data_IF_462960069272
#
_entry.id   IF_462960069272
#
_cell.length_a   1.000
_cell.length_b   1.000
_cell.length_c   1.000
_cell.angle_alpha   90.00
_cell.angle_beta   90.00
_cell.angle_gamma   90.00
#
_symmetry.space_group_name_H-M   'P 1'
#
loop_
_entity.id
_entity.type
_entity.pdbx_description
1 polymer ?
#
# COMPACT_ATOMS: atom_id res chain seq x y z
N UNK A 1 12.75 13.67 5.97
CA UNK A 1 11.13 13.36 6.19
C UNK A 1 10.28 11.93 5.63
N UNK A 2 9.55 11.63 6.69
CA UNK A 2 8.78 10.40 5.92
C UNK A 2 7.78 11.10 4.74
N UNK A 3 7.24 10.31 4.03
CA UNK A 3 6.18 10.78 2.75
C UNK A 3 5.43 10.63 3.62
N UNK A 4 3.85 10.88 2.64
CA UNK A 4 2.41 10.86 2.88
C UNK A 4 2.75 9.21 3.53
N UNK A 5 1.35 8.90 4.56
CA UNK A 5 0.71 7.90 4.38
C UNK A 5 -0.03 7.05 3.28
N UNK A 6 0.00 6.01 2.60
CA UNK A 6 -0.87 6.18 1.50
C UNK A 6 -2.02 5.03 1.40
N UNK A 7 -1.47 4.07 2.60
CA UNK A 7 -2.37 2.80 2.92
C UNK A 7 -1.52 1.99 4.07
N UNK A 8 -2.42 1.74 5.01
CA UNK A 8 -2.16 0.46 5.96
C UNK A 8 -2.79 -0.61 5.71
N UNK A 9 -2.17 -1.84 6.19
CA UNK A 9 -3.03 -3.04 5.61
C UNK A 9 -2.71 -4.25 6.34
N UNK A 10 -3.25 -5.94 6.44
CA UNK A 10 -2.55 -7.02 6.80
C UNK A 10 -2.30 -7.66 6.01
N UNK A 11 -0.10 -7.96 6.14
CA UNK A 11 -0.01 -8.81 5.19
C UNK A 11 -0.40 -10.42 4.70
N UNK A 12 -1.33 -11.51 5.55
CA UNK A 12 -2.10 -12.19 5.08
C UNK A 12 -3.46 -11.97 4.47
N UNK A 13 -3.76 -10.70 3.99
CA UNK A 13 -5.16 -10.78 3.07
C UNK A 13 -5.00 -10.81 1.67
N UNK A 14 -3.53 -10.70 1.30
CA UNK A 14 -3.41 -11.42 -0.09
C UNK A 14 -2.19 -12.36 -0.08
N UNK A 15 -1.85 -12.87 -1.61
CA UNK A 15 -0.86 -13.73 -1.81
C UNK A 15 -0.03 -12.96 -1.90
N UNK A 16 1.07 -12.77 -0.97
CA UNK A 16 2.20 -12.22 -1.04
C UNK A 16 3.63 -13.30 -2.60
N UNK A 17 3.76 -12.28 -3.40
CA UNK A 17 4.51 -12.96 -4.23
C UNK A 17 6.14 -12.98 -3.69
N UNK A 18 6.75 -14.13 -4.06
CA UNK A 18 8.42 -14.17 -4.20
C UNK A 18 9.13 -14.72 -4.93
N UNK A 19 10.06 -15.52 -4.45
CA UNK A 19 11.59 -16.22 -5.24
C UNK A 19 11.78 -17.17 -3.95
N UNK A 20 11.80 -18.74 -4.20
CA UNK A 20 12.78 -19.60 -3.60
C UNK A 20 12.40 -19.23 -1.53
N UNK A 21 11.07 -18.88 -1.19
CA UNK A 21 10.69 -18.49 -0.58
C UNK A 21 10.61 -17.28 0.62
N UNK A 22 11.16 -16.21 -0.28
CA UNK A 22 11.93 -14.95 0.01
C UNK A 22 10.52 -14.34 -1.19
N UNK A 23 9.74 -13.65 0.16
CA UNK A 23 8.74 -12.69 -0.40
C UNK A 23 9.27 -11.41 -1.08
N UNK A 24 8.43 -10.68 -1.57
CA UNK A 24 8.86 -9.22 -2.70
C UNK A 24 9.34 -8.10 -1.30
N UNK A 25 8.01 -8.08 -0.51
CA UNK A 25 7.95 -6.90 0.67
C UNK A 25 8.87 -7.14 1.46
N UNK A 26 9.45 -8.16 2.21
CA UNK A 26 10.73 -8.09 2.49
C UNK A 26 11.59 -7.94 2.38
N UNK A 27 12.08 -8.39 1.03
CA UNK A 27 13.43 -7.56 0.49
C UNK A 27 12.73 -6.33 -0.08
N UNK A 28 12.28 -5.39 0.25
CA UNK A 28 12.22 -4.13 -0.21
C UNK A 28 12.62 -3.36 -0.27
N UNK A 29 13.38 -3.21 0.94
CA UNK A 29 14.30 -2.03 0.79
C UNK A 29 15.68 -2.45 -0.05
N UNK A 30 16.06 -3.27 -0.29
CA UNK A 30 17.20 -3.90 -1.17
C UNK A 30 16.52 -3.27 -2.64
N UNK A 31 15.41 -4.30 -3.06
CA UNK A 31 15.07 -3.69 -4.05
C UNK A 31 15.06 -2.47 -4.52
N UNK A 32 14.57 -1.28 -3.91
CA UNK A 32 14.33 -0.22 -3.75
C UNK A 32 15.76 0.15 -4.29
N UNK A 33 16.37 0.04 -3.10
CA UNK A 33 17.79 0.48 -3.32
C UNK A 33 18.41 0.31 -5.16
N UNK A 34 18.32 -0.90 -5.59
CA UNK A 34 18.81 -1.09 -6.81
C UNK A 34 18.14 -0.73 -7.81
N UNK A 35 16.67 -0.33 -7.79
CA UNK A 35 15.61 0.41 -8.38
C UNK A 35 16.31 2.21 -8.50
N UNK A 36 16.62 2.62 -7.84
CA UNK A 36 17.44 4.00 -6.88
C UNK A 36 18.76 3.69 -8.13
N UNK A 37 19.37 3.21 -7.69
CA UNK A 37 20.78 2.68 -8.71
C UNK A 37 20.67 2.85 -9.91
N UNK A 38 19.43 2.81 -10.65
CA UNK A 38 19.15 2.32 -12.32
C UNK A 38 18.95 3.77 -12.29
N UNK A 39 17.68 4.54 -11.25
CA UNK A 39 16.64 6.11 -11.40
C UNK A 39 16.11 5.96 -10.80
N UNK A 40 16.42 6.93 -9.65
CA UNK A 40 15.84 7.92 -8.74
C UNK A 40 14.70 8.08 -9.30
N UNK A 41 14.46 8.35 -10.10
CA UNK A 41 12.60 8.62 -10.66
C UNK A 41 11.77 7.38 -11.06
N UNK A 42 12.35 6.25 -10.97
CA UNK A 42 11.75 4.70 -11.11
C UNK A 42 11.15 4.51 -9.41
N UNK A 43 12.44 4.53 -8.54
CA UNK A 43 11.94 3.93 -7.67
C UNK A 43 10.98 4.95 -6.64
N UNK A 44 10.75 6.18 -6.93
CA UNK A 44 9.59 6.66 -6.28
C UNK A 44 8.01 6.44 -6.54
N UNK A 45 7.86 5.61 -7.69
CA UNK A 45 6.95 4.68 -8.37
C UNK A 45 6.54 3.86 -7.55
N UNK A 46 7.32 3.55 -6.40
CA UNK A 46 6.99 2.60 -5.32
C UNK A 46 6.92 2.78 -4.24
N UNK A 47 6.00 2.56 -3.31
CA UNK A 47 5.76 3.61 -1.91
C UNK A 47 7.07 1.96 -0.80
N UNK A 48 7.11 2.79 0.26
CA UNK A 48 8.10 2.26 1.53
C UNK A 48 7.12 1.40 2.09
N UNK A 49 7.39 0.41 2.21
CA UNK A 49 6.62 -0.69 2.86
C UNK A 49 7.58 -0.22 4.91
N UNK A 50 6.50 -0.29 5.99
CA UNK A 50 7.18 -0.57 7.13
C UNK A 50 6.42 -1.58 7.56
N UNK A 51 7.19 -2.44 7.96
CA UNK A 51 6.21 -3.73 8.58
C UNK A 51 6.29 -3.50 10.50
N UNK A 52 5.21 -3.75 11.17
CA UNK A 52 5.16 -3.73 12.29
C UNK A 52 5.93 -4.76 13.12
N UNK A 53 6.19 -4.90 14.30
CA UNK A 53 7.19 -5.90 15.03
C UNK A 53 6.97 -7.48 14.96
N UNK A 54 5.82 -7.53 14.57
CA UNK A 54 4.72 -9.27 14.48
C UNK A 54 4.73 -8.96 13.30
N UNK A 55 5.45 -8.53 11.72
CA UNK A 55 5.32 -8.62 10.72
C UNK A 55 3.43 -8.62 10.04
N UNK A 56 2.79 -8.53 10.63
CA UNK A 56 1.23 -8.78 10.45
C UNK A 56 0.83 -7.72 9.39
N UNK A 57 1.15 -5.87 9.92
CA UNK A 57 0.48 -5.13 9.66
C UNK A 57 1.72 -4.30 8.77
N UNK A 58 1.45 -4.21 7.45
CA UNK A 58 2.16 -2.83 6.46
C UNK A 58 1.59 -1.76 6.28
N UNK A 59 2.43 -0.98 6.71
CA UNK A 59 2.18 0.83 6.27
C UNK A 59 2.75 1.06 5.00
N UNK A 60 2.89 1.80 3.84
CA UNK A 60 2.82 2.02 3.11
C UNK A 60 3.38 3.47 2.96
N UNK A 61 4.40 3.97 2.92
CA UNK A 61 4.53 5.46 2.24
C UNK A 61 4.98 5.94 0.70
N UNK A 62 4.31 7.51 0.85
CA UNK A 62 5.12 7.55 -0.23
C UNK A 62 6.49 8.05 0.13
N UNK A 63 7.73 7.84 -0.99
CA UNK A 63 8.74 8.90 -0.98
C UNK A 63 8.74 10.77 -0.90
N UNK A 64 7.83 10.58 -1.61
CA UNK A 64 7.53 12.30 -2.55
C UNK A 64 6.43 12.96 -1.34
N UNK A 65 6.81 14.16 -1.10
CA UNK A 65 5.44 15.04 -0.36
C UNK A 65 4.81 15.34 -1.30
N UNK A 66 3.36 15.68 -0.40
CA UNK A 66 2.36 15.97 -1.65
C UNK A 66 1.19 15.52 -2.06
N UNK A 67 0.45 16.25 -2.52
CA UNK A 67 -1.37 15.45 -2.42
C UNK A 67 -1.48 13.97 -2.79
N UNK A 68 -2.17 13.12 -2.22
CA UNK A 68 -2.41 11.67 -2.60
C UNK A 68 -3.74 11.60 -3.08
N UNK A 69 -3.93 10.87 -4.04
CA UNK A 69 -5.13 11.01 -5.04
C UNK A 69 -5.02 9.12 -5.36
N UNK A 70 -6.26 8.45 -4.91
CA UNK A 70 -6.58 7.19 -5.21
C UNK A 70 -6.74 7.56 -6.72
N UNK A 71 -6.42 6.05 -7.26
CA UNK A 71 -6.53 5.83 -8.63
C UNK A 71 -7.98 5.84 -9.18
N UNK A 72 -8.55 5.53 -8.42
CA UNK A 72 -10.12 5.26 -8.42
C UNK A 72 -10.66 6.71 -8.55
N UNK A 73 -10.02 7.84 -8.23
CA UNK A 73 -10.58 9.05 -7.62
C UNK A 73 -10.43 10.31 -8.45
N UNK A 74 -8.97 9.56 -9.14
CA UNK A 74 -8.15 10.84 -10.22
C UNK A 74 -9.04 10.33 -11.76
N UNK A 75 -8.96 11.57 -12.23
CA UNK A 75 -9.38 11.52 -13.75
C UNK A 75 -8.64 10.66 -14.53
N UNK A 76 -9.37 10.34 -16.01
CA UNK A 76 -8.48 9.97 -17.22
C UNK A 76 -7.83 10.89 -17.26
N UNK A 77 -7.64 12.28 -17.62
CA UNK A 77 -6.18 12.97 -17.95
C UNK A 77 -5.33 12.63 -16.95
N UNK A 78 -5.25 12.67 -15.47
CA UNK A 78 -4.92 12.85 -14.67
C UNK A 78 -4.04 11.00 -14.74
N UNK A 79 -4.66 9.73 -15.04
CA UNK A 79 -4.00 8.58 -15.56
C UNK A 79 -3.49 8.18 -16.14
N UNK A 80 -3.91 8.89 -17.83
CA UNK A 80 -3.13 8.77 -18.34
C UNK A 80 -1.92 8.77 -18.66
N UNK A 81 -1.11 9.79 -18.41
CA UNK A 81 0.75 9.98 -17.91
C UNK A 81 0.83 9.20 -17.04
N UNK A 82 0.19 8.74 -16.03
CA UNK A 82 0.65 7.90 -14.91
C UNK A 82 0.93 6.51 -15.69
N UNK A 83 -0.02 6.16 -16.41
CA UNK A 83 -0.39 4.38 -16.90
C UNK A 83 1.15 4.44 -17.60
N UNK A 84 1.61 5.81 -18.32
CA UNK A 84 2.82 5.80 -18.94
C UNK A 84 3.89 5.51 -18.29
N UNK A 85 4.03 6.30 -16.83
CA UNK A 85 4.99 6.28 -16.04
C UNK A 85 5.37 4.84 -15.43
N UNK A 86 4.05 3.73 -15.40
CA UNK A 86 4.61 2.85 -14.67
C UNK A 86 4.54 1.84 -15.87
N UNK A 87 4.63 2.02 -17.05
CA UNK A 87 4.78 0.78 -18.17
C UNK A 87 6.58 1.35 -18.56
N UNK A 88 7.16 2.27 -18.02
CA UNK A 88 8.27 2.88 -18.05
C UNK A 88 8.94 1.77 -17.14
N UNK A 89 8.22 2.23 -15.49
CA UNK A 89 8.69 1.03 -14.43
C UNK A 89 8.63 -0.26 -14.81
N UNK A 90 7.59 -0.62 -15.33
CA UNK A 90 7.75 -2.41 -16.11
C UNK A 90 8.96 -2.39 -16.77
N UNK A 91 9.17 -1.89 -17.30
CA UNK A 91 9.98 -2.39 -18.99
C UNK A 91 11.79 -2.01 -18.12
N UNK A 92 11.54 -0.91 -17.42
CA UNK A 92 12.83 -1.15 -16.31
C UNK A 92 13.54 -2.25 -15.70
N UNK A 93 12.43 -2.48 -14.69
CA UNK A 93 12.16 -3.72 -14.15
C UNK A 93 12.55 -4.76 -15.09
N UNK A 94 12.17 -5.41 -15.89
CA UNK A 94 12.27 -6.45 -16.71
C UNK A 94 13.63 -6.20 -17.25
N UNK A 95 14.35 -5.19 -17.77
CA UNK A 95 15.74 -5.08 -18.29
C UNK A 95 16.91 -4.92 -17.03
N UNK A 96 16.41 -4.29 -15.85
CA UNK A 96 17.40 -4.82 -14.29
C UNK A 96 17.39 -6.30 -14.12
N UNK A 97 16.05 -6.74 -14.00
CA UNK A 97 15.82 -8.51 -13.88
C UNK A 97 16.88 -9.08 -15.06
N UNK A 98 17.03 -9.15 -16.29
CA UNK A 98 17.76 -9.34 -17.00
C UNK A 98 18.83 -9.37 -17.01
N UNK A 99 19.67 -8.12 -16.65
CA UNK A 99 21.06 -8.20 -16.21
C UNK A 99 21.29 -9.03 -14.90
N UNK A 100 20.40 -8.87 -14.54
CA UNK A 100 20.56 -9.90 -12.86
C UNK A 100 20.57 -11.20 -13.29
N UNK A 101 19.33 -12.02 -14.10
CA UNK A 101 19.80 -13.25 -14.62
C UNK A 101 21.20 -13.74 -15.90
N UNK A 102 20.92 -12.85 -16.39
CA UNK A 102 21.86 -13.53 -17.62
C UNK A 102 21.69 -14.30 -18.42
N UNK A 103 22.97 -14.50 -19.36
CA UNK A 103 21.95 -15.06 -20.66
C UNK A 103 22.52 -16.88 -20.48
N UNK A 104 23.33 -16.89 -19.18
CA UNK A 104 24.82 -18.38 -19.04
C UNK A 104 23.31 -18.98 -17.77
N UNK A 105 23.40 -20.38 -18.48
CA UNK A 105 22.67 -21.17 -17.20
C UNK A 105 23.46 -20.97 -15.95
N UNK A 106 24.85 -20.87 -15.97
CA UNK A 106 25.36 -20.89 -15.11
C UNK A 106 24.54 -19.51 -13.91
N UNK A 107 24.68 -18.59 -14.76
CA UNK A 107 24.37 -17.09 -14.06
C UNK A 107 23.13 -17.37 -13.37
N UNK A 108 22.16 -18.06 -13.80
CA UNK A 108 20.69 -18.40 -13.11
C UNK A 108 20.67 -19.44 -11.83
N UNK A 109 21.79 -19.26 -11.08
CA UNK A 109 22.01 -19.86 -10.02
C UNK A 109 22.30 -19.32 -8.66
N UNK A 110 21.63 -19.15 -8.00
CA UNK A 110 21.89 -18.23 -6.43
C UNK A 110 21.21 -16.98 -6.23
N UNK A 111 21.91 -16.00 -5.09
CA UNK A 111 21.17 -14.82 -5.00
C UNK A 111 21.14 -13.73 -5.57
N UNK A 112 22.03 -13.37 -6.56
CA UNK A 112 22.10 -13.01 -7.69
C UNK A 112 20.94 -12.96 -8.61
N UNK A 113 20.63 -14.51 -9.37
CA UNK A 113 19.33 -14.97 -10.19
C UNK A 113 18.01 -14.83 -9.22
N UNK A 114 18.01 -15.17 -7.80
CA UNK A 114 16.88 -14.84 -7.00
C UNK A 114 16.65 -13.57 -7.01
N UNK A 115 17.61 -12.62 -6.71
CA UNK A 115 17.16 -11.23 -6.74
C UNK A 115 16.74 -10.60 -7.90
N UNK A 116 17.19 -10.84 -9.71
CA UNK A 116 16.40 -11.10 -11.04
C UNK A 116 15.22 -11.39 -10.69
N UNK A 117 15.18 -12.50 -10.21
CA UNK A 117 13.45 -13.40 -10.29
C UNK A 117 12.62 -12.55 -9.24
N UNK A 118 13.02 -11.60 -8.23
CA UNK A 118 12.22 -10.97 -7.55
C UNK A 118 11.74 -9.57 -7.93
N UNK A 119 12.85 -8.88 -8.87
CA UNK A 119 12.72 -7.77 -9.44
C UNK A 119 11.25 -7.53 -10.41
N UNK A 120 11.16 -8.85 -11.17
CA UNK A 120 9.52 -9.16 -11.89
C UNK A 120 8.74 -9.43 -11.14
N UNK A 121 8.81 -9.56 -9.93
CA UNK A 121 7.29 -9.70 -9.07
C UNK A 121 7.09 -8.44 -8.05
N UNK A 122 7.68 -7.15 -8.30
CA UNK A 122 8.18 -5.89 -8.01
C UNK A 122 6.65 -5.81 -8.45
N UNK A 123 6.81 -5.35 -9.99
CA UNK A 123 5.75 -4.93 -10.55
C UNK A 123 3.67 -5.03 -10.57
N UNK A 124 3.88 -6.39 -9.47
CA UNK A 124 2.62 -6.80 -9.03
C UNK A 124 2.12 -5.74 -8.03
N UNK A 125 0.78 -5.87 -8.06
CA UNK A 125 -0.29 -5.42 -7.12
C UNK A 125 -1.62 -5.84 -6.85
N UNK A 126 -2.89 -5.35 -6.09
CA UNK A 126 -3.74 -6.71 -5.99
C UNK A 126 -5.04 -5.87 -7.05
N UNK A 127 -5.27 -4.14 -7.18
CA UNK A 127 -5.95 -4.10 -7.82
C UNK A 127 -5.46 -2.42 -8.06
N UNK A 128 -6.77 -1.93 -8.66
CA UNK A 128 -6.46 -0.52 -8.71
C UNK A 128 -6.54 0.55 -7.49
N UNK A 129 -7.16 0.17 -6.58
CA UNK A 129 -7.56 1.10 -5.10
C UNK A 129 -5.91 1.12 -4.60
N UNK A 130 -4.81 -0.12 -4.80
CA UNK A 130 -3.54 -0.08 -4.62
C UNK A 130 -2.86 1.02 -5.21
N UNK A 131 -2.78 1.93 -6.50
CA UNK A 131 -2.53 2.68 -6.78
C UNK A 131 -2.80 4.27 -6.83
N UNK A 132 -1.99 5.06 -6.02
CA UNK A 132 -2.02 6.43 -5.85
C UNK A 132 -1.14 7.04 -6.48
N UNK A 133 -1.82 8.34 -7.84
CA UNK A 133 -1.06 9.63 -7.62
C UNK A 133 -0.71 10.60 -6.34
N UNK A 134 0.80 10.69 -6.54
CA UNK A 134 1.34 11.63 -5.43
C UNK A 134 1.93 12.97 -6.62
N UNK A 135 1.48 14.42 -6.35
CA UNK A 135 1.73 15.55 -7.17
C UNK A 135 2.11 15.28 -8.83
N UNK A 136 1.00 13.68 -9.28
CA UNK A 136 1.18 13.51 -10.62
C UNK A 136 1.76 12.07 -10.84
N UNK A 137 2.42 12.04 -10.08
CA UNK A 137 3.26 10.71 -9.79
C UNK A 137 2.49 9.22 -9.43
N UNK A 138 2.70 8.40 -10.29
CA UNK A 138 1.90 7.12 -9.79
C UNK A 138 2.86 6.24 -8.64
N UNK A 139 2.25 6.30 -7.51
CA UNK A 139 2.81 5.19 -6.64
C UNK A 139 2.27 3.94 -6.07
N UNK A 140 2.71 2.91 -6.41
CA UNK A 140 2.34 1.38 -5.95
C UNK A 140 2.07 1.18 -4.25
N UNK A 141 1.26 0.71 -3.83
CA UNK A 141 1.51 0.28 -2.57
C UNK A 141 1.17 -1.89 -2.75
N UNK A 142 1.29 -2.00 -1.45
CA UNK A 142 1.17 -3.66 -1.71
C UNK A 142 1.86 -4.24 -2.85
N UNK A 143 3.10 -3.49 -3.09
CA UNK A 143 3.62 -4.26 -4.52
C UNK A 143 4.56 -5.79 -4.29
N UNK A 144 4.33 -6.08 -4.84
CA UNK A 144 4.58 -7.78 -4.96
C UNK A 144 3.54 -8.80 -4.37
N UNK A 145 2.20 -8.23 -4.62
CA UNK A 145 1.46 -8.98 -3.84
C UNK A 145 0.65 -9.37 -5.09
N UNK A 146 -0.78 -9.97 -4.65
CA UNK A 146 -2.09 -10.08 -5.85
C UNK A 146 -3.14 -10.99 -4.66
N UNK A 147 -4.08 -10.72 -5.27
CA UNK A 147 -5.60 -11.09 -4.90
C UNK A 147 -5.25 -13.02 -5.08
N UNK A 148 -5.69 -13.69 -4.08
CA UNK A 148 -5.72 -15.01 -3.76
C UNK A 148 -6.05 -16.32 -4.81
N UNK A 149 -7.04 -15.39 -5.68
CA UNK A 149 -7.83 -15.41 -6.93
C UNK A 149 -7.20 -15.19 -8.43
N UNK A 150 -6.03 -14.28 -8.35
CA UNK A 150 -5.79 -13.23 -9.29
C UNK A 150 -5.73 -14.77 -10.56
N UNK A 151 -5.91 -14.29 -11.73
CA UNK A 151 -5.81 -14.54 -12.86
C UNK A 151 -4.42 -14.52 -13.36
N UNK A 152 -2.94 -15.07 -12.85
CA UNK A 152 -2.11 -15.26 -13.24
C UNK A 152 -1.54 -15.29 -14.82
N UNK A 153 -2.48 -15.25 -15.22
CA UNK A 153 -2.05 -14.87 -17.22
C UNK A 153 -1.66 -13.33 -17.51
N UNK A 154 -2.78 -12.67 -16.35
CA UNK A 154 -2.85 -11.28 -16.64
C UNK A 154 -2.00 -10.44 -16.82
N UNK A 155 -1.69 -9.06 -17.07
CA UNK A 155 -0.74 -8.50 -17.60
C UNK A 155 -0.70 -7.68 -16.13
N UNK A 156 0.72 -7.49 -15.03
CA UNK A 156 0.26 -6.76 -13.47
C UNK A 156 -0.62 -4.96 -14.09
N UNK A 157 -0.19 -4.66 -15.07
CA UNK A 157 -0.97 -3.48 -15.36
C UNK A 157 -2.21 -3.50 -15.73
N UNK A 158 -3.03 -4.12 -16.22
CA UNK A 158 -4.05 -4.23 -16.92
C UNK A 158 -5.68 -3.76 -16.45
N UNK A 159 -4.93 -3.98 -14.82
CA UNK A 159 -6.54 -3.49 -14.14
C UNK A 159 -6.45 -2.22 -14.02
N UNK A 160 -5.21 -1.37 -14.56
CA UNK A 160 -5.61 0.43 -14.78
C UNK A 160 -5.93 0.63 -15.74
N UNK A 161 -6.12 0.27 -16.92
CA UNK A 161 -6.58 0.29 -18.00
C UNK A 161 -8.70 0.52 -17.89
N UNK A 162 -9.30 1.45 -18.46
CA UNK A 162 -10.85 1.08 -18.61
C UNK A 162 -11.48 -0.16 -19.09
N UNK A 163 -11.93 -0.78 -18.60
CA UNK A 163 -12.14 -2.24 -19.45
C UNK A 163 -13.51 -1.57 -20.71
N UNK A 164 -12.50 -2.01 -21.87
CA UNK A 164 -12.70 -2.13 -23.26
C UNK A 164 -14.58 -2.69 -22.92
N UNK A 165 -15.35 -2.06 -22.69
CA UNK A 165 -16.76 -2.16 -23.21
C UNK A 165 -16.57 -2.54 -24.88
N UNK A 166 -17.08 -3.58 -25.66
CA UNK A 166 -16.94 -3.60 -27.33
C UNK A 166 -18.09 -2.51 -27.57
N UNK A 167 -17.52 -1.36 -28.52
CA UNK A 167 -18.62 -0.41 -28.90
C UNK A 167 -19.50 -1.46 -29.54
N UNK A 168 -21.04 -0.53 -29.01
CA UNK A 168 -22.06 -1.29 -30.15
C UNK A 168 -21.99 -1.23 -31.32
N UNK A 169 -21.41 -2.67 -32.21
CA UNK A 169 -20.12 -2.25 -33.86
C UNK A 169 -21.59 -1.11 -34.56
N UNK A 170 -20.71 -0.33 -35.01
CA UNK A 170 -22.10 0.52 -36.08
C UNK A 170 -22.56 -0.64 -37.34
N UNK A 171 -23.83 -0.33 -37.83
CA UNK A 171 -24.31 -1.42 -38.64
C UNK A 171 -22.63 -1.39 -39.68
N UNK A 172 -22.20 -2.38 -40.32
CA UNK A 172 -21.23 -2.13 -41.04
C UNK A 172 -22.25 -1.46 -42.39
N UNK A 173 -21.42 -0.56 -43.02
CA UNK A 173 -22.47 -0.48 -44.35
C UNK A 173 -22.56 -1.23 -45.09
N UNK A 174 -23.08 -1.60 -45.91
CA UNK A 174 -23.77 -2.84 -46.67
C UNK A 174 -23.07 -2.17 -47.76
N UNK A 175 -22.31 -2.83 -48.72
CA UNK A 175 -21.96 -2.24 -50.13
C UNK A 175 -23.27 -1.99 -51.28
N UNK A 176 -23.45 -1.08 -51.55
CA UNK A 176 -24.78 -1.21 -52.45
C UNK A 176 -24.32 -1.79 -53.78
N UNK A 177 -24.83 -2.75 -53.35
CA UNK A 177 -24.71 -3.63 -55.04
C UNK A 177 -26.41 -3.30 -55.36
N UNK A 178 -26.05 -2.90 -57.24
CA UNK A 178 -26.90 -1.83 -57.79
C UNK A 178 -28.29 -2.71 -58.04
N UNK A 179 -29.65 -2.26 -58.23
CA UNK A 179 -30.71 -2.78 -58.49
C UNK A 179 -31.25 -3.90 -59.21
N UNK A 180 -32.00 -4.62 -58.59
CA UNK A 180 -32.89 -5.77 -59.19
C UNK A 180 -34.12 -5.35 -59.16
N UNK A 181 -34.95 -5.63 -59.73
CA UNK A 181 -36.71 -5.49 -59.55
C UNK A 181 -37.67 -6.67 -58.74
N UNK A 182 -38.41 -6.41 -58.11
CA UNK A 182 -39.47 -6.97 -57.81
C UNK A 182 -39.96 -7.50 -56.45
N UNK A 183 -41.69 -7.03 -56.19
CA UNK A 183 -41.87 -7.37 -54.79
C UNK A 183 -42.95 -8.75 -55.04
N UNK A 184 -43.44 -9.64 -54.24
CA UNK A 184 -43.76 -9.32 -53.01
C UNK A 184 -44.16 -10.12 -51.87
N UNK A 185 -44.15 -9.62 -50.26
CA UNK A 185 -44.81 -10.44 -48.98
C UNK A 185 -43.69 -11.69 -48.70
N UNK A 186 -43.20 -11.75 -48.00
CA UNK A 186 -43.33 -13.28 -46.90
C UNK A 186 -43.06 -12.33 -45.37
N UNK A 187 -43.84 -12.63 -44.43
CA UNK A 187 -43.52 -12.26 -43.20
C UNK A 187 -42.28 -12.98 -42.61
N UNK A 188 -41.13 -12.68 -42.06
CA UNK A 188 -40.21 -13.37 -41.47
C UNK A 188 -40.46 -13.00 -40.21
N UNK A 189 -40.39 -14.29 -39.38
CA UNK A 189 -40.46 -14.28 -37.45
C UNK A 189 -39.39 -13.47 -37.05
N UNK A 190 -39.83 -12.64 -36.06
CA UNK A 190 -38.80 -12.32 -35.11
C UNK A 190 -38.30 -13.54 -34.45
N UNK A 191 -37.07 -13.70 -34.49
CA UNK A 191 -35.88 -14.87 -34.30
C UNK A 191 -35.80 -14.46 -32.68
N UNK A 192 -36.90 -15.03 -31.47
CA UNK A 192 -36.08 -14.33 -30.24
C UNK A 192 -34.94 -14.76 -29.79
N UNK A 193 -33.64 -14.06 -29.62
CA UNK A 193 -32.14 -14.52 -29.23
C UNK A 193 -32.24 -15.63 -27.75
N UNK A 194 -31.82 -16.60 -27.50
CA UNK A 194 -32.07 -17.62 -26.80
C UNK A 194 -31.22 -17.31 -25.19
N UNK A 195 -32.14 -16.54 -24.44
CA UNK A 195 -32.02 -16.71 -22.83
C UNK A 195 -31.08 -18.09 -22.49
N UNK A 196 -29.87 -17.61 -21.92
CA UNK A 196 -29.18 -18.94 -21.61
C UNK A 196 -29.18 -19.13 -20.47
N UNK A 197 -30.83 -19.90 -20.01
CA UNK A 197 -30.95 -20.55 -18.75
C UNK A 197 -29.76 -21.59 -18.28
N UNK A 198 -28.93 -20.65 -17.06
CA UNK A 198 -28.26 -21.06 -16.07
C UNK A 198 -28.89 -22.64 -15.76
N UNK A 199 -28.00 -23.97 -16.09
CA UNK A 199 -29.37 -24.94 -15.73
C UNK A 199 -29.00 -25.24 -14.42
N UNK A 200 -30.37 -25.37 -13.50
CA UNK A 200 -30.81 -25.36 -12.13
C UNK A 200 -29.80 -26.55 -11.35
N UNK A 201 -29.82 -27.50 -12.41
CA UNK A 201 -29.28 -29.14 -11.86
C UNK A 201 -27.88 -28.78 -11.58
N UNK A 202 -27.21 -27.81 -11.78
CA UNK A 202 -25.59 -27.62 -11.16
C UNK A 202 -25.79 -27.36 -9.94
N UNK A 203 -26.93 -26.61 -9.33
CA UNK A 203 -27.20 -26.14 -7.85
C UNK A 203 -27.28 -27.56 -6.81
N UNK A 204 -27.71 -28.48 -7.75
CA UNK A 204 -28.04 -30.11 -6.73
C UNK A 204 -26.96 -31.19 -7.01
N UNK A 205 -25.28 -30.44 -7.32
CA UNK A 205 -24.37 -30.83 -7.83
C UNK A 205 -23.92 -31.01 -6.82
N UNK A 206 -23.46 -30.01 -5.73
CA UNK A 206 -23.19 -29.95 -4.30
C UNK A 206 -23.24 -30.12 -3.10
N UNK A 207 -24.85 -30.74 -3.27
CA UNK A 207 -25.80 -31.93 -2.44
C UNK A 207 -25.24 -33.42 -2.97
N UNK A 208 -24.45 -33.45 -3.89
CA UNK A 208 -24.56 -35.44 -3.82
C UNK A 208 -23.07 -35.22 -2.72
N UNK A 209 -21.64 -34.57 -2.87
CA UNK A 209 -20.64 -35.21 -1.95
C UNK A 209 -21.36 -34.84 -0.60
N UNK A 210 -22.12 -33.94 -0.35
CA UNK A 210 -22.60 -34.14 1.13
C UNK A 210 -23.70 -35.51 1.59
N UNK A 211 -24.41 -35.89 0.46
CA UNK A 211 -24.98 -37.42 0.60
C UNK A 211 -24.03 -38.22 0.85
N UNK A 212 -23.25 -38.67 -0.05
CA UNK A 212 -22.01 -39.34 0.21
C UNK A 212 -21.27 -39.55 1.12
N UNK A 213 -20.86 -38.11 1.76
CA UNK A 213 -20.44 -38.04 3.08
C UNK A 213 -21.36 -38.32 4.51
N UNK A 214 -22.90 -38.00 4.23
CA UNK A 214 -23.50 -38.77 5.77
C UNK A 214 -23.92 -40.17 5.02
N UNK A 215 -23.54 -40.49 3.97
CA UNK A 215 -24.22 -42.14 3.33
C UNK A 215 -22.88 -42.89 4.50
N UNK A 216 -21.45 -42.46 3.75
CA UNK A 216 -20.20 -42.84 4.12
C UNK A 216 -20.46 -42.71 5.76
N UNK A 217 -20.68 -41.62 6.39
CA UNK A 217 -20.71 -41.73 7.76
C UNK A 217 -21.84 -42.71 8.63
N UNK A 218 -23.11 -42.78 8.21
CA UNK A 218 -23.91 -43.99 8.46
C UNK A 218 -23.41 -45.12 8.04
N UNK A 219 -23.07 -45.36 7.09
CA UNK A 219 -21.99 -47.17 6.81
C UNK A 219 -21.09 -47.27 8.08
N UNK A 220 -19.96 -46.34 8.31
CA UNK A 220 -19.22 -46.18 9.54
C UNK A 220 -19.86 -46.48 11.09
N UNK A 221 -21.37 -45.96 10.51
CA UNK A 221 -21.30 -46.09 12.34
C UNK A 221 -22.22 -48.17 12.45
N UNK A 222 -23.04 -47.92 11.25
CA UNK A 222 -23.63 -49.08 11.21
C UNK A 222 -22.28 -50.67 11.42
N UNK A 223 -21.24 -50.09 10.52
CA UNK A 223 -20.03 -50.90 10.89
C UNK A 223 -19.64 -50.81 12.26
N UNK A 224 -19.57 -49.45 12.84
CA UNK A 224 -19.42 -49.81 14.46
C UNK A 224 -20.28 -50.05 15.54
N UNK A 225 -21.34 -50.57 14.93
CA UNK A 225 -22.68 -51.44 15.58
C UNK A 225 -22.26 -53.19 15.72
N UNK A 226 -21.51 -53.18 14.16
CA UNK A 226 -21.09 -54.55 14.24
C UNK A 226 -19.69 -55.26 14.97
N UNK A 227 -18.85 -54.25 15.84
CA UNK A 227 -17.46 -54.60 16.58
C UNK A 227 -17.57 -54.88 18.08
N UNK A 228 -17.77 -55.58 18.45
CA UNK A 228 -17.47 -55.64 19.92
C UNK A 228 -16.54 -54.99 21.00
N UNK A 229 -16.57 -54.29 21.76
CA UNK A 229 -15.50 -53.28 22.22
C UNK A 229 -13.80 -53.99 22.76
N UNK A 230 -13.38 -53.44 21.67
CA UNK A 230 -11.82 -54.04 21.90
C UNK A 230 -10.95 -52.61 22.31
N UNK A 231 -10.67 -52.99 23.96
CA UNK A 231 -9.84 -52.36 24.31
C UNK A 231 -8.30 -52.79 24.47
N UNK A 232 -8.04 -51.49 23.31
CA UNK A 232 -6.21 -51.60 23.21
C UNK A 232 -5.62 -51.72 24.61
N UNK A 233 -4.43 -52.08 25.51
CA UNK A 233 -4.03 -52.34 25.96
C UNK A 233 -2.97 -51.39 25.92
N UNK A 234 -2.06 -50.71 27.20
CA UNK A 234 -1.35 -50.10 27.56
C UNK A 234 -0.82 -48.54 26.56
N UNK A 235 -1.32 -47.75 26.98
CA UNK A 235 -0.89 -46.34 26.52
C UNK A 235 -0.81 -45.61 27.56
N UNK A 236 0.42 -44.66 28.56
CA UNK A 236 0.50 -43.98 29.55
C UNK A 236 -0.85 -43.04 29.76
N UNK A 237 -1.46 -42.36 31.17
CA UNK A 237 -1.76 -41.51 30.74
C UNK A 237 -1.22 -40.14 31.05
N UNK A 238 -1.42 -39.30 29.80
CA UNK A 238 -1.13 -38.08 29.52
C UNK A 238 -2.49 -37.13 30.32
N UNK A 239 -1.41 -36.76 32.23
CA UNK A 239 -2.52 -35.91 32.94
C UNK A 239 -1.73 -34.21 32.30
N UNK A 240 -3.57 -34.03 31.72
CA UNK A 240 -3.34 -32.56 31.88
C UNK A 240 -4.12 -31.77 32.56
N UNK A 241 -3.33 -30.38 32.93
CA UNK A 241 -3.90 -30.23 34.20
C UNK A 241 -5.09 -29.38 33.93
N UNK A 242 -6.33 -29.22 35.37
CA UNK A 242 -7.50 -29.33 34.91
C UNK A 242 -7.82 -27.70 34.99
N UNK A 243 -8.24 -27.04 34.03
CA UNK A 243 -8.84 -25.94 33.99
C UNK A 243 -10.21 -25.72 34.56
N UNK A 244 -10.52 -24.69 35.72
CA UNK A 244 -11.41 -24.17 36.42
C UNK A 244 -12.61 -23.78 35.48
N UNK A 245 -13.13 -23.88 36.06
CA UNK A 245 -14.59 -23.71 35.40
C UNK A 245 -15.45 -22.09 36.33
N UNK A 246 -15.35 -21.55 35.87
CA UNK A 246 -16.31 -20.08 36.85
C UNK A 246 -17.84 -20.47 37.06
N UNK A 247 -17.88 -21.01 38.38
CA UNK A 247 -19.64 -21.14 38.47
C UNK A 247 -20.48 -19.97 38.92
N UNK A 248 -21.93 -19.60 38.46
CA UNK A 248 -22.48 -18.38 38.97
C UNK A 248 -22.89 -18.59 40.19
N UNK A 249 -22.86 -17.31 40.89
CA UNK A 249 -23.18 -16.95 42.09
C UNK A 249 -24.47 -17.37 42.37
N UNK A 250 -25.25 -18.53 42.99
CA UNK A 250 -26.32 -18.43 43.68
C UNK A 250 -26.17 -18.17 45.25
N UNK A 251 -26.76 -16.88 45.58
CA UNK A 251 -26.97 -16.11 46.89
C UNK A 251 -27.83 -17.34 47.85
N UNK A 252 -27.46 -17.84 48.91
CA UNK A 252 -28.10 -17.99 50.08
C UNK A 252 -27.40 -17.84 51.29
N UNK A 253 -28.42 -16.66 52.13
CA UNK A 253 -28.15 -16.02 53.27
C UNK A 253 -27.79 -17.02 54.33
N UNK A 254 -27.40 -16.44 55.50
CA UNK A 254 -27.18 -16.02 56.79
C UNK A 254 -26.77 -17.38 57.56
N UNK A 255 -25.58 -17.73 58.66
CA UNK A 255 -25.51 -18.33 59.53
C UNK A 255 -24.07 -17.98 60.10
N UNK A 256 -24.05 -17.28 61.77
CA UNK A 256 -22.89 -16.43 62.45
C UNK A 256 -22.38 -17.84 63.32
N UNK A 257 -21.12 -17.40 62.88
CA UNK A 257 -20.05 -18.14 64.11
C UNK A 257 -18.99 -17.94 64.21
N UNK A 258 -18.77 -17.24 66.06
CA UNK A 258 -17.72 -16.72 66.50
C UNK A 258 -16.34 -17.87 67.07
N UNK A 259 -15.28 -16.71 66.82
CA UNK A 259 -14.08 -18.05 67.19
C UNK A 259 -12.73 -17.37 66.67
N UNK A 260 -11.85 -16.19 67.03
CA UNK A 260 -11.60 -15.83 68.56
C UNK A 260 -9.99 -17.11 68.56
N UNK A 261 -8.95 -16.99 68.37
CA UNK A 261 -7.41 -17.10 69.13
C UNK A 261 -6.67 -17.97 67.58
N UNK A 262 -5.47 -17.10 67.89
CA UNK A 262 -4.58 -16.56 69.15
C UNK A 262 -3.08 -17.34 69.69
N UNK A 263 -2.51 -17.04 69.71
CA UNK A 263 -0.72 -17.07 70.12
C UNK A 263 -0.13 -17.68 69.18
N UNK A 264 1.16 -17.28 69.05
CA UNK A 264 2.38 -16.58 68.97
C UNK A 264 3.50 -17.75 69.83
N UNK A 265 4.47 -17.02 69.79
CA UNK A 265 6.05 -18.57 70.35
C UNK A 265 6.70 -18.70 68.84
N UNK A 266 8.19 -18.33 68.45
CA UNK A 266 9.27 -18.04 69.27
C UNK A 266 9.65 -19.72 69.52
N UNK A 267 11.08 -19.82 68.72
CA UNK A 267 12.30 -19.09 67.93
C UNK A 267 13.47 -20.03 68.27
N UNK A 268 14.14 -20.04 67.66
CA UNK A 268 15.44 -18.88 67.53
C UNK A 268 16.95 -19.83 67.24
N UNK A 269 17.92 -19.17 67.01
CA UNK A 269 19.41 -19.26 66.43
C UNK A 269 19.62 -20.31 65.38
N UNK A 270 20.76 -20.21 64.89
CA UNK A 270 21.88 -19.21 64.67
C UNK A 270 23.29 -19.70 63.81
N UNK A 271 23.80 -18.71 63.79
CA UNK A 271 25.30 -18.64 63.16
C UNK A 271 25.29 -18.60 61.61
N UNK A 272 26.44 -17.97 60.83
CA UNK A 272 27.54 -18.17 59.57
C UNK A 272 28.60 -18.50 59.56
N UNK A 273 29.81 -18.84 58.93
CA UNK A 273 30.40 -17.58 58.40
C UNK A 273 30.47 -18.44 56.82
N UNK A 274 30.88 -17.73 56.02
CA UNK A 274 32.29 -16.09 56.01
C UNK A 274 32.66 -16.27 54.38
N UNK A 275 33.30 -15.00 54.33
CA UNK A 275 33.72 -14.11 52.86
C UNK A 275 35.65 -14.40 53.19
N UNK A 276 35.90 -13.76 51.87
CA UNK A 276 36.50 -13.19 51.38
C UNK A 276 36.39 -12.43 49.43
N UNK A 277 36.28 -11.22 49.21
CA UNK A 277 37.58 -10.44 49.37
C UNK A 277 38.67 -10.07 48.71
N UNK A 278 39.44 -9.75 47.58
CA UNK A 278 38.96 -8.66 47.16
C UNK A 278 40.32 -7.86 46.40
N UNK A 279 40.13 -7.03 45.63
CA UNK A 279 41.31 -5.65 45.13
C UNK A 279 41.99 -6.53 43.79
N UNK A 280 42.57 -5.28 42.62
CA UNK A 280 43.62 -5.95 41.85
C UNK A 280 44.07 -4.47 41.30
N UNK A 281 45.51 -4.68 40.43
CA UNK A 281 45.91 -3.26 39.91
C UNK A 281 46.44 -3.86 38.55
N UNK A 282 47.39 -2.92 37.94
CA UNK A 282 47.54 -2.68 36.82
C UNK A 282 49.22 -3.39 35.70
N UNK A 283 49.24 -3.32 35.48
CA UNK A 283 50.53 -3.25 34.21
C UNK A 283 50.60 -3.33 32.74
N UNK A 284 51.22 -2.89 31.89
CA UNK A 284 51.80 -3.12 30.49
C UNK A 284 52.70 -3.99 30.08
N UNK A 285 53.07 -4.68 29.02
CA UNK A 285 53.55 -5.08 28.34
C UNK A 285 55.17 -4.73 28.20
N UNK A 286 56.41 -5.42 27.89
CA UNK A 286 58.01 -5.57 27.79
C UNK A 286 58.55 -6.99 28.60
N UNK A 287 59.76 -7.37 27.65
CA UNK A 287 60.35 -7.24 26.64
C UNK A 287 61.05 -8.63 26.20
N UNK A 288 61.51 -9.10 25.20
CA UNK A 288 62.81 -9.97 25.13
C UNK A 288 63.42 -9.95 24.23
N UNK A 289 64.52 -9.28 23.41
CA UNK A 289 65.13 -9.71 22.28
C UNK A 289 66.36 -10.48 22.58
N UNK A 290 67.69 -10.58 21.51
CA UNK A 290 67.70 -9.60 20.54
C UNK A 290 68.54 -9.92 19.43
N UNK A 291 68.67 -9.49 18.75
CA UNK A 291 70.04 -9.22 17.74
C UNK A 291 70.48 -9.90 16.58
N UNK A 292 70.53 -9.35 15.30
CA UNK A 292 71.78 -9.21 14.30
C UNK A 292 71.31 -8.31 13.50
N UNK A 293 71.89 -7.29 13.03
CA UNK A 293 71.97 -6.83 11.53
C UNK A 293 73.76 -7.31 11.60
N UNK A 294 74.21 -7.14 10.08
CA UNK A 294 74.64 -5.52 9.47
C UNK A 294 74.17 -6.05 8.38
N UNK A 295 74.02 -4.26 7.67
CA UNK A 295 74.72 -3.91 6.50
C UNK A 295 74.70 -4.34 5.02
N UNK A 296 74.37 -3.26 4.09
CA UNK A 296 74.65 -2.76 2.99
C UNK A 296 74.36 -3.14 1.85
N UNK A 297 74.23 -1.67 0.21
CA UNK A 297 74.35 -1.55 -0.56
C UNK A 297 73.46 -1.74 -1.08
N UNK A 298 72.62 -1.70 -2.63
CA UNK A 298 73.20 0.11 -3.12
C UNK A 298 71.88 0.53 -4.05
N UNK A 299 70.98 1.84 -3.89
CA UNK A 299 71.04 2.39 -4.76
C UNK A 299 69.74 2.46 -6.34
N UNK A 300 69.22 3.27 -6.20
CA UNK A 300 68.73 4.54 -6.10
C UNK A 300 66.79 4.51 -6.39
N UNK A 301 65.68 4.90 -6.41
CA UNK A 301 65.56 6.43 -5.55
C UNK A 301 65.20 7.79 -7.07
N UNK A 302 64.02 7.94 -7.01
CA UNK A 302 63.93 9.55 -7.75
C UNK A 302 62.48 9.84 -6.99
N UNK A 303 62.74 11.12 -7.10
CA UNK A 303 61.60 12.00 -6.38
C UNK A 303 60.78 13.25 -7.21
N UNK A 304 60.21 14.30 -7.15
CA UNK A 304 60.11 14.89 -8.17
C UNK A 304 60.24 16.74 -7.85
N UNK A 305 60.96 17.49 -9.15
CA UNK A 305 61.32 18.79 -8.77
C UNK A 305 60.05 20.01 -8.97
N UNK A 306 60.13 20.92 -8.42
CA UNK A 306 59.40 22.38 -8.26
C UNK A 306 59.44 23.23 -9.47
N UNK A 307 58.67 24.58 -9.42
CA UNK A 307 59.32 25.25 -10.16
C UNK A 307 60.01 26.37 -10.16
N UNK A 308 60.68 27.09 -11.42
CA UNK A 308 61.10 28.43 -11.31
C UNK A 308 59.89 29.30 -12.05
N UNK A 309 59.16 30.62 -11.83
CA UNK A 309 59.12 31.47 -12.28
C UNK A 309 60.49 32.37 -13.35
N UNK A 310 60.15 33.74 -14.17
CA UNK A 310 60.23 34.96 -14.58
C UNK A 310 59.14 35.70 -14.90
N UNK A 311 59.15 36.73 -14.48
CA UNK A 311 58.42 38.32 -14.96
C UNK A 311 57.92 38.70 -16.32
N UNK A 312 57.25 39.30 -16.44
CA UNK A 312 56.20 40.42 -16.77
C UNK A 312 57.31 41.08 -17.71
N UNK A 313 56.39 41.82 -18.57
CA UNK A 313 56.50 43.11 -19.00
C UNK A 313 55.36 43.64 -20.05
N UNK A 314 54.64 44.45 -20.54
CA UNK A 314 53.96 45.19 -21.44
C UNK A 314 53.10 44.59 -22.81
N UNK A 315 52.51 45.57 -23.42
CA UNK A 315 50.96 46.35 -23.26
C UNK A 315 50.19 46.27 -23.75
N UNK A 316 49.02 47.15 -23.16
CA UNK A 316 47.56 47.29 -24.02
C UNK A 316 47.90 49.17 -24.58
N UNK A 317 46.87 49.08 -25.55
CA UNK A 317 45.95 49.10 -25.79
C UNK A 317 45.94 48.67 -27.86
N UNK A 318 44.50 49.29 -28.36
CA UNK A 318 43.28 49.25 -28.13
C UNK A 318 42.35 48.93 -29.89
N UNK A 319 40.90 48.76 -28.73
CA UNK A 319 40.16 48.86 -29.61
C UNK A 319 39.47 47.72 -31.60
N UNK A 320 37.98 47.46 -31.04
CA UNK A 320 37.26 47.36 -31.80
C UNK A 320 37.09 45.78 -33.23
N UNK A 321 36.04 45.91 -32.98
CA UNK A 321 35.16 45.05 -34.02
C UNK A 321 34.91 44.00 -34.25
N UNK A 322 33.95 43.12 -35.25
CA UNK A 322 33.30 41.82 -34.28
C UNK A 322 33.41 40.86 -34.65
N UNK A 323 32.99 39.50 -33.61
CA UNK A 323 33.16 38.12 -34.14
C UNK A 323 32.09 37.43 -34.13
N UNK A 324 31.12 37.05 -34.86
CA UNK A 324 30.25 36.55 -35.03
C UNK A 324 29.74 35.19 -33.83
N UNK A 325 28.39 35.05 -33.03
CA UNK A 325 27.97 34.54 -32.02
C UNK A 325 28.06 32.85 -32.43
N UNK A 326 28.30 31.52 -31.63
CA UNK A 326 28.51 30.65 -32.63
C UNK A 326 27.08 29.72 -31.72
N UNK A 327 25.99 29.14 -33.18
CA UNK A 327 24.38 29.08 -32.67
C UNK A 327 24.26 27.89 -31.53
N UNK A 328 23.03 28.30 -30.68
CA UNK A 328 22.25 27.70 -30.23
C UNK A 328 21.87 26.54 -30.33
N UNK A 329 22.09 25.32 -29.64
CA UNK A 329 21.01 23.79 -30.14
C UNK A 329 19.71 24.36 -30.30
N UNK A 330 19.12 23.65 -31.36
CA UNK A 330 17.87 23.68 -31.64
C UNK A 330 16.95 22.61 -30.34
N UNK A 331 15.73 23.61 -29.95
CA UNK A 331 14.49 23.35 -29.15
C UNK A 331 13.80 22.14 -29.69
N UNK A 332 14.11 21.09 -29.35
CA UNK A 332 12.72 19.77 -30.18
C UNK A 332 11.55 20.16 -29.49
N UNK A 333 10.60 20.05 -30.53
CA UNK A 333 8.85 20.09 -30.21
C UNK A 333 8.77 19.60 -28.83
N UNK A 334 8.29 20.55 -27.81
CA UNK A 334 7.14 19.73 -27.19
C UNK A 334 5.91 19.09 -26.92
N UNK A 335 5.48 18.24 -27.21
CA UNK A 335 4.07 17.98 -27.15
C UNK A 335 3.20 19.13 -26.36
N UNK A 336 1.93 19.74 -27.04
CA UNK A 336 1.42 21.09 -26.79
C UNK A 336 0.70 20.78 -24.89
N UNK A 337 1.43 21.67 -24.59
CA UNK A 337 0.86 21.75 -22.85
C UNK A 337 -0.54 22.13 -22.98
N UNK A 338 -1.37 20.68 -22.82
CA UNK A 338 -3.09 21.27 -22.22
C UNK A 338 -2.95 22.03 -20.87
N UNK A 339 -4.05 23.26 -20.87
CA UNK A 339 -4.33 23.44 -19.95
C UNK A 339 -4.04 22.53 -18.55
N UNK A 340 -2.74 22.71 -17.43
CA UNK A 340 -2.56 22.25 -16.49
C UNK A 340 -3.67 22.96 -15.07
N UNK A 341 -4.93 22.82 -15.44
CA UNK A 341 -5.67 23.39 -13.98
C UNK A 341 -5.37 22.93 -12.77
N UNK A 342 -4.67 24.02 -12.11
CA UNK A 342 -3.95 23.15 -10.93
C UNK A 342 -4.87 22.87 -9.64
N UNK A 343 -5.78 21.58 -9.38
CA UNK A 343 -7.00 21.81 -8.60
C UNK A 343 -6.32 21.42 -7.67
N UNK A 344 -6.55 23.24 -6.56
CA UNK A 344 -6.07 23.56 -5.73
C UNK A 344 -5.94 22.83 -4.29
N UNK A 345 -5.24 22.33 -3.56
CA UNK A 345 -5.12 21.71 -2.37
C UNK A 345 -6.07 22.72 -1.16
N UNK A 346 -6.80 21.81 -0.74
CA UNK A 346 -7.35 23.36 0.68
C UNK A 346 -5.83 23.58 1.59
N UNK A 347 -6.28 24.69 1.75
CA UNK A 347 -5.36 25.38 2.48
C UNK A 347 -6.78 25.98 3.23
N UNK A 348 -5.75 25.98 4.82
CA UNK A 348 -6.33 26.64 5.67
C UNK A 348 -5.46 27.96 6.33
N UNK A 349 -6.25 29.37 6.13
CA UNK A 349 -5.58 30.36 6.62
C UNK A 349 -5.73 31.17 8.16
N UNK A 350 -4.33 31.89 7.38
CA UNK A 350 -3.94 32.08 9.48
C UNK A 350 -4.74 33.10 10.05
N UNK A 351 -5.45 33.30 9.74
CA UNK A 351 -6.27 34.58 10.33
C UNK A 351 -7.83 33.94 10.70
N UNK A 352 -8.26 32.69 9.98
CA UNK A 352 -8.84 31.69 10.21
C UNK A 352 -9.29 31.77 11.97
N UNK A 353 -10.78 32.75 12.05
CA UNK A 353 -10.96 32.57 13.71
C UNK A 353 -12.12 31.48 13.97
N UNK A 354 -12.62 31.07 14.90
CA UNK A 354 -13.32 30.19 15.55
C UNK A 354 -15.05 30.83 14.90
N UNK A 355 -15.60 29.83 14.54
CA UNK A 355 -16.95 29.80 13.78
C UNK A 355 -16.90 29.19 12.34
N UNK A 356 -18.17 29.33 11.46
CA UNK A 356 -18.35 28.61 10.06
C UNK A 356 -17.13 29.28 9.33
N UNK A 357 -16.69 27.71 8.45
CA UNK A 357 -15.28 28.12 7.83
C UNK A 357 -16.12 28.39 6.54
N UNK A 358 -16.06 29.34 5.76
CA UNK A 358 -16.44 29.99 4.50
C UNK A 358 -15.21 30.31 3.53
N UNK A 359 -14.19 30.23 4.20
CA UNK A 359 -13.05 29.93 2.93
C UNK A 359 -13.50 28.35 2.05
N UNK A 360 -14.27 27.38 2.69
CA UNK A 360 -14.54 26.21 2.00
C UNK A 360 -15.78 26.53 1.14
N UNK A 361 -16.29 27.50 0.48
CA UNK A 361 -17.49 28.15 0.46
C UNK A 361 -17.00 27.57 -1.89
N UNK A 362 -17.85 26.73 -2.32
CA UNK A 362 -17.63 25.88 -3.06
C UNK A 362 -17.62 24.35 -3.56
N UNK A 363 -17.10 24.07 -4.20
CA UNK A 363 -17.29 22.26 -4.55
C UNK A 363 -15.57 21.68 -4.18
N UNK A 364 -15.75 20.93 -3.46
CA UNK A 364 -14.22 20.07 -3.37
C UNK A 364 -14.58 18.52 -3.34
N UNK A 365 -13.13 17.79 -3.35
CA UNK A 365 -13.64 16.38 -3.89
C UNK A 365 -12.33 16.18 -2.61
N UNK A 366 -12.66 14.90 -1.79
CA UNK A 366 -11.26 14.29 -1.00
C UNK A 366 -10.56 13.60 -1.86
N UNK A 367 -9.10 13.84 -1.59
CA UNK A 367 -8.32 12.83 -2.17
C UNK A 367 -8.29 11.34 -1.59
N UNK A 368 -7.37 10.54 -1.19
CA UNK A 368 -6.80 9.67 -0.72
C UNK A 368 -7.33 8.83 0.59
N UNK A 369 -6.91 7.87 0.94
CA UNK A 369 -6.96 7.22 1.95
C UNK A 369 -8.82 6.36 2.63
N UNK A 370 -9.43 7.68 1.76
CA UNK A 370 -10.91 7.19 2.35
C UNK A 370 -11.49 5.46 1.78
N UNK A 371 -11.46 4.60 2.49
CA UNK A 371 -12.12 3.12 2.45
C UNK A 371 -13.34 3.10 3.17
N UNK A 372 -14.18 2.52 2.81
CA UNK A 372 -15.79 1.83 3.10
C UNK A 372 -15.03 0.72 4.14
N UNK A 373 -15.60 1.27 5.42
CA UNK A 373 -15.56 0.39 6.46
C UNK A 373 -15.76 -1.09 6.85
N UNK A 374 -16.76 -1.00 5.38
CA UNK A 374 -17.20 -2.82 5.67
C UNK A 374 -16.42 -3.80 4.89
N UNK A 375 -15.94 -2.78 3.72
CA UNK A 375 -15.28 -3.69 2.28
C UNK A 375 -13.61 -3.42 1.97
N UNK A 376 -13.40 -2.34 2.88
CA UNK A 376 -11.94 -2.12 2.44
C UNK A 376 -11.56 -1.29 1.30
N UNK A 377 -12.83 -1.47 0.52
CA UNK A 377 -12.55 -0.13 -0.76
C UNK A 377 -12.42 0.80 -1.14
N UNK A 378 -12.07 1.76 -1.39
CA UNK A 378 -11.64 3.25 -1.55
C UNK A 378 -13.47 3.88 -1.84
N UNK A 379 -13.36 4.56 -1.61
CA UNK A 379 -14.52 5.44 -1.51
C UNK A 379 -14.12 7.13 -1.98
N UNK A 380 -14.94 7.75 -3.19
CA UNK A 380 -14.96 8.89 -3.94
C UNK A 380 -16.27 10.12 -3.06
N UNK A 381 -16.04 10.82 -2.19
CA UNK A 381 -16.24 11.72 -1.71
C UNK A 381 -16.13 13.19 -2.21
N UNK A 382 -17.43 14.05 -2.70
CA UNK A 382 -17.29 15.43 -2.87
C UNK A 382 -18.21 16.09 -1.95
N UNK A 383 -18.04 17.42 -1.48
CA UNK A 383 -18.50 17.81 -0.62
C UNK A 383 -18.67 19.68 -0.94
N UNK A 384 -20.19 19.71 -1.14
CA UNK A 384 -20.36 21.72 -1.46
C UNK A 384 -20.51 22.46 -0.51
N UNK A 385 -19.74 23.22 -0.08
CA UNK A 385 -19.66 24.23 1.21
C UNK A 385 -20.44 25.55 0.45
N UNK A 386 -21.49 25.89 1.84
CA UNK A 386 -21.84 27.51 1.78
C UNK A 386 -22.43 27.58 3.09
N UNK A 387 -21.52 29.09 3.36
CA UNK A 387 -21.50 29.72 4.18
C UNK A 387 -21.49 29.07 6.13
N UNK A 388 -20.10 27.61 5.70
CA UNK A 388 -19.82 27.07 6.60
C UNK A 388 -20.96 25.64 7.04
N UNK A 389 -21.97 25.41 5.79
CA UNK A 389 -22.63 24.20 6.00
C UNK A 389 -22.74 23.58 4.08
N UNK A 390 -22.69 22.05 4.06
CA UNK A 390 -23.08 21.86 2.46
C UNK A 390 -23.73 20.37 2.73
N UNK A 391 -23.38 19.91 1.38
CA UNK A 391 -23.72 18.45 1.29
C UNK A 391 -22.85 17.40 1.04
N UNK A 392 -22.40 16.33 1.05
CA UNK A 392 -21.64 15.70 0.89
C UNK A 392 -22.09 14.13 0.12
N UNK A 393 -21.89 13.88 -1.20
CA UNK A 393 -21.99 12.81 -2.26
C UNK A 393 -20.64 12.01 -1.89
N UNK A 394 -21.26 11.10 -1.55
CA UNK A 394 -20.13 9.73 -1.01
C UNK A 394 -20.97 8.54 -2.38
N UNK A 395 -19.99 8.41 -3.90
CA UNK A 395 -19.83 7.59 -4.97
C UNK A 395 -19.12 5.83 -3.86
N UNK A 396 -19.99 5.26 -4.14
CA UNK A 396 -19.49 3.75 -3.31
C UNK A 396 -19.23 2.56 -4.58
N UNK A 397 -18.43 1.60 -4.27
CA UNK A 397 -17.75 1.26 -5.36
C UNK A 397 -18.16 0.25 -6.10
N UNK A 398 -20.50 0.08 -5.53
CA UNK A 398 -21.44 -0.78 -6.60
C UNK A 398 -21.65 0.08 -7.70
N UNK A 399 -20.89 1.85 -7.62
CA UNK A 399 -21.77 2.73 -8.23
C UNK A 399 -23.09 3.92 -7.76
N UNK A 400 -23.35 3.24 -6.28
CA UNK A 400 -24.39 3.68 -5.59
C UNK A 400 -23.95 5.14 -5.23
N UNK A 401 -24.80 6.08 -5.27
CA UNK A 401 -24.08 7.40 -4.54
C UNK A 401 -25.32 7.55 -3.52
N UNK A 402 -24.89 8.15 -2.20
CA UNK A 402 -25.14 8.18 -0.77
C UNK A 402 -24.93 9.85 -0.78
N UNK A 403 -25.66 10.31 -0.49
CA UNK A 403 -25.65 12.02 0.16
C UNK A 403 -26.18 12.62 0.97
N UNK A 404 -25.72 13.41 1.73
CA UNK A 404 -26.34 13.73 3.17
C UNK A 404 -25.39 14.52 3.46
N UNK A 405 -26.11 15.98 4.93
CA UNK A 405 -25.69 16.84 5.37
C UNK A 405 -24.74 17.24 5.82
N UNK A 406 -23.45 17.95 5.75
CA UNK A 406 -22.47 17.96 6.69
C UNK A 406 -22.46 19.69 7.54
N UNK A 407 -21.56 19.94 8.47
CA UNK A 407 -21.57 21.58 8.62
C UNK A 407 -19.98 21.50 8.49
N UNK A 408 -19.03 22.71 8.84
CA UNK A 408 -18.05 23.02 8.62
C UNK A 408 -17.19 24.31 9.51
N UNK A 409 -16.68 23.95 10.54
CA UNK A 409 -16.48 24.64 11.44
C UNK A 409 -14.91 24.76 11.76
N UNK A 410 -14.17 26.04 12.40
CA UNK A 410 -13.14 26.10 12.58
C UNK A 410 -13.03 26.36 14.29
N UNK A 411 -12.29 25.62 14.70
CA UNK A 411 -12.19 25.49 16.17
C UNK A 411 -10.76 25.26 16.77
N UNK A 412 -10.24 26.40 17.31
CA UNK A 412 -9.11 26.43 18.13
C UNK A 412 -7.77 26.08 16.99
N UNK A 413 -8.06 26.99 16.11
CA UNK A 413 -7.30 26.42 15.15
C UNK A 413 -7.32 25.04 13.81
N UNK A 414 -7.97 24.20 14.26
CA UNK A 414 -8.42 23.06 13.65
C UNK A 414 -9.80 22.90 12.97
N UNK A 415 -9.97 22.53 11.52
CA UNK A 415 -11.29 22.64 10.95
C UNK A 415 -12.01 21.03 11.24
N UNK A 416 -13.02 21.47 11.83
CA UNK A 416 -13.82 20.15 12.44
C UNK A 416 -14.55 20.21 10.53
N UNK A 417 -15.52 19.00 9.76
CA UNK A 417 -16.39 19.02 9.05
C UNK A 417 -17.49 17.56 10.07
N UNK A 418 -18.29 18.11 10.58
CA UNK A 418 -19.26 17.11 10.80
C UNK A 418 -19.97 16.87 9.86
N UNK A 419 -20.43 15.33 10.24
CA UNK A 419 -21.54 14.85 9.28
C UNK A 419 -22.74 14.33 10.22
N UNK A 420 -24.01 14.82 9.84
CA UNK A 420 -25.69 15.03 10.44
C UNK A 420 -25.87 14.04 10.27
N UNK A 421 -25.60 12.74 10.88
CA UNK A 421 -25.96 11.38 11.10
C UNK A 421 -25.42 10.50 9.83
N UNK A 422 -26.30 9.63 9.13
CA UNK A 422 -26.27 8.48 8.06
C UNK A 422 -26.66 9.36 6.56
N UNK A 423 -25.79 9.20 5.43
CA UNK A 423 -26.55 9.58 4.08
C UNK A 423 -27.48 8.76 3.94
N UNK A 424 -28.16 9.29 2.59
CA UNK A 424 -29.44 8.49 2.36
C UNK A 424 -28.91 8.32 1.13
N UNK A 425 -29.07 6.94 0.23
CA UNK A 425 -28.39 5.88 -0.62
C UNK A 425 -29.62 6.04 -1.30
N UNK A 426 -29.09 6.06 -3.03
CA UNK A 426 -30.17 6.36 -4.14
C UNK A 426 -30.95 4.88 -4.58
N UNK A 427 -30.18 3.12 -3.63
CA UNK A 427 -31.12 2.41 -3.16
C UNK A 427 -31.58 1.96 -2.18
N UNK A 428 -32.33 3.20 -1.53
CA UNK A 428 -32.60 3.08 -0.72
C UNK A 428 -31.67 2.73 0.95
N UNK A 429 -30.68 2.21 0.65
CA UNK A 429 -29.93 2.03 1.75
C UNK A 429 -29.53 3.38 2.82
N UNK A 430 -28.91 3.34 4.11
CA UNK A 430 -28.02 4.44 4.37
C UNK A 430 -26.47 4.17 4.90
N UNK A 431 -25.89 4.89 4.31
CA UNK A 431 -24.56 5.32 4.29
C UNK A 431 -23.73 6.12 5.83
N UNK A 432 -22.94 5.06 6.62
CA UNK A 432 -22.61 5.84 7.88
C UNK A 432 -21.51 6.77 6.85
N UNK A 433 -21.39 7.99 7.40
CA UNK A 433 -20.58 9.24 7.02
C UNK A 433 -19.32 9.34 7.77
N UNK A 434 -18.17 9.54 7.52
CA UNK A 434 -16.67 9.79 8.40
C UNK A 434 -16.47 11.45 8.94
N UNK A 435 -16.37 11.48 10.15
CA UNK A 435 -16.19 12.92 10.76
C UNK A 435 -14.64 13.30 10.57
N UNK A 436 -14.66 14.56 9.50
CA UNK A 436 -13.35 15.25 9.14
C UNK A 436 -12.29 15.96 10.45
N UNK A 437 -11.26 15.87 10.20
CA UNK A 437 -10.41 17.07 11.37
C UNK A 437 -9.42 16.99 10.70
N UNK A 438 -9.40 18.83 10.49
CA UNK A 438 -7.94 19.38 9.35
C UNK A 438 -7.39 19.42 10.53
N UNK A 439 -5.90 19.51 10.44
CA UNK A 439 -5.02 20.83 10.92
C UNK A 439 -4.37 21.38 9.68
N UNK A 440 -3.56 22.74 10.40
CA UNK A 440 -2.60 22.96 9.42
C UNK A 440 -1.13 22.64 9.30
N UNK A 441 -1.00 22.22 7.88
CA UNK A 441 -0.22 21.39 7.40
C UNK A 441 1.18 22.29 6.80
N UNK A 442 2.38 21.38 6.29
CA UNK A 442 2.83 22.23 5.68
C UNK A 442 2.82 23.50 4.49
N UNK A 443 2.96 24.80 4.39
CA UNK A 443 2.71 25.27 3.63
C UNK A 443 1.39 26.04 3.81
N UNK A 444 0.98 25.87 4.89
CA UNK A 444 -0.68 25.90 5.09
C UNK A 444 -1.61 24.99 4.39
N UNK A 445 -0.69 24.38 3.72
CA UNK A 445 -1.95 22.99 3.34
C UNK A 445 -2.47 22.26 4.40
N UNK A 446 -3.94 21.56 3.98
CA UNK A 446 -4.72 21.28 5.24
C UNK A 446 -4.11 19.54 5.58
N UNK A 447 -3.32 18.95 6.91
CA UNK A 447 -2.75 17.81 6.77
C UNK A 447 -5.12 17.33 7.61
N UNK A 448 -5.77 16.50 6.57
CA UNK A 448 -6.86 16.28 7.15
C UNK A 448 -6.89 14.75 7.40
N UNK A 449 -7.80 14.50 8.34
CA UNK A 449 -7.63 13.17 8.35
C UNK A 449 -9.50 13.14 9.21
N UNK A 450 -9.70 11.52 8.55
CA UNK A 450 -11.02 11.34 8.45
C UNK A 450 -11.16 9.83 9.48
N UNK A 451 -12.26 9.96 10.45
CA UNK A 451 -12.90 9.11 11.08
C UNK A 451 -13.37 8.08 11.42
N UNK A 452 -14.04 6.95 11.36
CA UNK A 452 -15.57 5.79 12.10
C UNK A 452 -15.35 5.45 13.24
N UNK A 453 -15.57 6.54 14.02
CA UNK A 453 -15.64 6.56 15.42
C UNK A 453 -14.12 6.78 15.86
N UNK A 454 -13.69 5.09 16.47
CA UNK A 454 -12.12 4.68 16.65
C UNK A 454 -10.95 4.59 15.65
N UNK A 455 -11.70 4.50 14.64
CA UNK A 455 -10.55 4.40 13.05
C UNK A 455 -10.23 5.52 12.53
N UNK A 456 -9.15 5.50 12.07
CA UNK A 456 -8.78 6.78 11.50
C UNK A 456 -7.83 6.99 10.31
N UNK A 457 -8.03 7.46 9.00
CA UNK A 457 -7.47 7.19 8.25
C UNK A 457 -7.03 8.67 7.70
N UNK A 458 -5.73 9.19 7.01
CA UNK A 458 -4.98 9.94 6.10
C UNK A 458 -6.16 10.18 5.02
N UNK A 459 -6.24 11.87 4.99
CA UNK A 459 -6.83 12.03 3.92
C UNK A 459 -6.87 13.57 3.34
N UNK A 460 -6.48 13.79 2.17
CA UNK A 460 -6.70 15.57 1.61
C UNK A 460 -7.96 15.54 0.83
N UNK A 461 -8.27 17.04 0.99
CA UNK A 461 -9.21 17.37 -0.21
C UNK A 461 -8.50 19.10 -1.33
N UNK A 462 -9.52 18.92 -2.08
CA UNK A 462 -8.88 20.12 -3.06
C UNK A 462 -10.39 20.59 -3.68
N UNK A 463 -10.18 21.68 -4.46
CA UNK A 463 -11.37 22.68 -5.29
C UNK A 463 -11.49 21.56 -6.36
N UNK A 464 -12.88 21.23 -6.57
CA UNK A 464 -13.17 20.14 -7.53
C UNK A 464 -12.97 21.37 -9.33
N UNK A 465 -12.49 20.76 -9.89
CA UNK A 465 -12.57 20.92 -11.15
C UNK A 465 -13.94 21.20 -11.76
N UNK A 466 -14.28 22.09 -12.97
CA UNK A 466 -15.56 22.24 -13.36
C UNK A 466 -15.15 21.23 -14.50
#
# INVERSE_FOLDING_TARGET
MRGALLRSGKSETFTALGETGQPVYRAALQLREAIRRKDANLVEHLAIPQSDELGNQIDWYSDIPGDVIPWTSATEEERAPARQQLERLKAALDDLSARFLGSDPADQQGDKAVFGKLLKRVIYFPDESFVYLVNGKPVLTFWGFQHADADRSLEPLHCLYPRSEPEPSAPIPTPAAAATVAAPLAAVAVESVPVVTRPWWRRWWWLWPLLLLLLALLLLSLLRGCMPTTRLPNLPQLNLPAISTPELPSGSLHGGGLGLNGGAGVGGSGSAPGLPEGNGDSSAPESVGPGNEPESNEVPGEEPPALPEPETAEAEPPADEPQPEPSQPSEQPQPPQLPQDPQEPLSIPEQAGNGPADFLNGDWRAGAGIQDRRTGKPLRLQYRFDDGKGEVTVRRPDGVDCSGPVTAAMNNGSLAIDSHGQAACADGSNYDMPQVTCAKGAQSIADCTGSYGNERFPMSMRRAGE
#
